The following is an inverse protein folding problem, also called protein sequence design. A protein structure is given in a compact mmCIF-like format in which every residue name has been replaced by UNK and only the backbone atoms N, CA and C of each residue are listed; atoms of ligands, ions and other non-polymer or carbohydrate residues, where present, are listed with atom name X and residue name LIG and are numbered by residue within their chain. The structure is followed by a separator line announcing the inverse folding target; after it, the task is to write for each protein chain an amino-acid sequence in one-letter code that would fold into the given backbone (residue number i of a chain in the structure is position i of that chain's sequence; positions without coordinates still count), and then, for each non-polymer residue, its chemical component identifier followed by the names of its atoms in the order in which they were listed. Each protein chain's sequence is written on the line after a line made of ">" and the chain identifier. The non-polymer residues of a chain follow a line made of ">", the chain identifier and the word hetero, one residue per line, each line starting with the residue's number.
data_IF_559989938586
#
_entry.id   IF_559989938586
#
_cell.length_a   1.000
_cell.length_b   1.000
_cell.length_c   1.000
_cell.angle_alpha   90.00
_cell.angle_beta   90.00
_cell.angle_gamma   90.00
#
_symmetry.space_group_name_H-M   'P 1'
#
loop_
_entity.id
_entity.type
_entity.pdbx_description
1 polymer ?
#
# COMPACT_ATOMS: atom_id res chain seq x y z
N UNK A 1 4.67 2.74 23.02
CA UNK A 1 3.59 2.02 22.03
C UNK A 1 2.47 2.06 23.04
N UNK A 2 2.42 1.14 24.66
CA UNK A 2 1.46 1.29 25.18
C UNK A 2 0.94 2.34 25.52
N UNK A 3 1.43 3.45 25.67
CA UNK A 3 0.62 4.66 26.02
C UNK A 3 -0.49 5.38 25.18
N UNK A 4 0.26 4.97 23.85
CA UNK A 4 -0.99 5.11 22.72
C UNK A 4 -2.33 4.38 22.34
N UNK A 5 -1.93 3.15 23.10
CA UNK A 5 -2.72 2.29 22.68
C UNK A 5 -3.64 2.42 23.94
N UNK A 6 -3.29 2.88 25.41
CA UNK A 6 -4.17 2.78 26.29
C UNK A 6 -4.75 4.67 26.34
N UNK A 7 -4.45 5.16 25.62
CA UNK A 7 -4.67 7.12 26.28
C UNK A 7 -5.46 7.36 24.51
N UNK A 8 -4.95 6.68 23.20
CA UNK A 8 -5.50 7.76 21.83
C UNK A 8 -7.25 7.67 22.29
N UNK A 9 -7.68 5.92 21.67
CA UNK A 9 -9.12 5.97 22.13
C UNK A 9 -10.16 6.93 23.39
N UNK A 10 -9.12 7.48 24.21
CA UNK A 10 -9.77 8.38 25.01
C UNK A 10 -9.58 9.99 25.15
N UNK A 11 -9.05 10.19 24.19
CA UNK A 11 -8.91 11.86 23.79
C UNK A 11 -9.08 12.13 21.98
N UNK A 12 -9.93 11.21 21.37
CA UNK A 12 -10.24 11.35 20.18
C UNK A 12 -11.62 10.29 19.45
N UNK A 13 -12.52 10.88 19.07
CA UNK A 13 -13.84 10.02 18.57
C UNK A 13 -13.39 9.36 17.26
N UNK A 14 -12.72 9.11 16.92
CA UNK A 14 -11.66 8.01 15.80
C UNK A 14 -11.98 6.57 16.36
N UNK A 15 -12.57 5.69 16.21
CA UNK A 15 -12.38 4.28 16.24
C UNK A 15 -10.90 3.53 15.80
N UNK A 16 -10.32 3.28 17.26
CA UNK A 16 -9.14 3.19 17.06
C UNK A 16 -9.46 1.67 18.18
N UNK A 17 -8.41 1.36 17.08
CA UNK A 17 -8.09 -0.59 16.89
C UNK A 17 -6.52 -0.79 17.39
N UNK A 18 -6.80 -1.06 18.40
CA UNK A 18 -5.02 -1.75 19.20
C UNK A 18 -3.89 -2.32 18.32
N UNK A 19 -4.58 -3.27 17.92
CA UNK A 19 -3.56 -4.03 16.72
C UNK A 19 -3.27 -2.89 15.06
N UNK A 20 -4.15 -2.08 15.30
CA UNK A 20 -3.33 -1.20 14.20
C UNK A 20 -2.42 0.28 14.39
N UNK A 21 -2.09 0.28 16.02
CA UNK A 21 -0.92 0.81 16.35
C UNK A 21 0.18 -0.05 17.12
N UNK A 22 1.00 0.11 15.58
CA UNK A 22 2.06 -0.88 15.14
C UNK A 22 3.32 -0.32 14.67
N UNK A 23 4.90 -0.46 14.78
CA UNK A 23 5.72 -0.26 13.91
C UNK A 23 5.62 -1.00 13.31
N UNK A 24 5.91 0.13 11.70
CA UNK A 24 6.54 -0.90 10.73
C UNK A 24 7.22 -1.28 10.39
N UNK A 25 7.42 -2.92 9.55
CA UNK A 25 8.24 -2.79 9.20
C UNK A 25 8.82 -2.20 7.69
N UNK A 26 9.93 -1.65 7.80
CA UNK A 26 10.15 -0.67 6.26
C UNK A 26 10.26 -1.23 4.90
N UNK A 27 10.18 -3.17 4.83
CA UNK A 27 9.15 -3.59 3.36
C UNK A 27 8.07 -2.87 3.51
N UNK A 28 7.37 -2.95 4.38
CA UNK A 28 5.73 -1.81 4.68
C UNK A 28 6.28 -1.36 4.19
N UNK A 29 6.77 -0.26 4.54
CA UNK A 29 6.91 1.29 4.15
C UNK A 29 7.46 1.30 2.34
N UNK A 30 7.95 0.39 1.89
CA UNK A 30 8.10 0.56 0.66
C UNK A 30 7.07 -0.56 -0.44
N UNK A 31 6.47 -1.54 0.02
CA UNK A 31 4.97 -1.60 -0.21
C UNK A 31 3.96 -0.49 -0.49
N UNK A 32 3.82 0.43 1.11
CA UNK A 32 3.03 1.63 0.82
C UNK A 32 3.55 2.89 -0.29
N UNK A 33 4.86 3.09 0.04
CA UNK A 33 5.11 3.77 -1.02
C UNK A 33 5.27 3.07 -2.53
N UNK A 34 5.11 2.36 -2.96
CA UNK A 34 4.45 2.10 -3.92
C UNK A 34 3.54 1.88 -4.65
N UNK A 35 2.66 1.57 -3.50
CA UNK A 35 0.88 1.81 -3.81
C UNK A 35 0.54 2.97 -4.28
N UNK A 36 1.10 4.03 -3.19
CA UNK A 36 0.96 5.47 -2.82
C UNK A 36 1.45 6.21 -4.90
N UNK A 37 2.54 6.03 -4.97
CA UNK A 37 2.98 6.55 -6.33
C UNK A 37 2.31 5.81 -7.58
N UNK A 38 1.85 4.58 -7.44
CA UNK A 38 0.97 4.24 -8.61
C UNK A 38 -0.84 4.22 -8.42
N UNK A 39 -1.19 4.59 -7.73
CA UNK A 39 -2.66 5.14 -7.34
C UNK A 39 -2.42 6.54 -7.74
N UNK A 40 -1.97 7.21 -7.53
CA UNK A 40 -1.62 8.89 -7.89
C UNK A 40 -1.97 8.88 -9.47
N UNK A 41 -0.23 8.11 -9.86
CA UNK A 41 -0.28 7.75 -11.69
C UNK A 41 -1.36 7.25 -12.03
N UNK A 42 -2.33 6.66 -11.46
CA UNK A 42 -3.28 6.08 -12.05
C UNK A 42 -3.15 4.93 -12.65
N UNK A 43 -1.94 4.05 -12.36
CA UNK A 43 -1.80 2.50 -13.04
C UNK A 43 -2.37 1.62 -12.28
N UNK A 44 -2.86 2.07 -11.16
CA UNK A 44 -4.07 0.94 -10.81
C UNK A 44 -5.45 1.14 -11.73
N UNK A 45 -6.57 1.75 -12.46
CA UNK A 45 -6.89 1.84 -12.82
C UNK A 45 -7.53 0.55 -14.36
N UNK A 46 -8.11 -0.37 -14.27
CA UNK A 46 -8.74 -1.26 -15.45
C UNK A 46 -9.66 -1.02 -15.81
N UNK A 47 -9.24 -0.67 -17.70
CA UNK A 47 -10.27 -0.40 -18.79
C UNK A 47 -11.06 -2.00 -18.61
N UNK A 48 -12.10 -2.56 -18.33
CA UNK A 48 -12.56 -3.38 -18.10
C UNK A 48 -12.77 -4.32 -19.77
N UNK A 49 -12.64 -3.27 -20.81
CA UNK A 49 -12.70 -3.86 -22.41
C UNK A 49 -11.40 -4.66 -22.74
N UNK A 50 -10.09 -4.10 -21.68
CA UNK A 50 -8.98 -4.91 -22.14
C UNK A 50 -8.00 -5.25 -21.06
N UNK A 51 -8.13 -7.12 -20.64
CA UNK A 51 -7.62 -7.65 -19.97
C UNK A 51 -6.14 -7.58 -19.62
N UNK A 52 -5.76 -6.30 -20.02
CA UNK A 52 -4.21 -5.68 -19.80
C UNK A 52 -4.23 -4.62 -19.00
N UNK A 53 -3.91 -4.93 -17.72
CA UNK A 53 -2.95 -3.98 -16.70
C UNK A 53 -2.47 -3.22 -17.35
N UNK A 54 -2.48 -1.68 -16.56
CA UNK A 54 -1.25 -0.75 -17.06
C UNK A 54 -0.12 -1.16 -16.36
N UNK A 55 1.37 -1.04 -16.82
CA UNK A 55 2.67 -0.98 -16.31
C UNK A 55 2.94 -0.42 -15.19
N UNK A 56 2.75 -1.16 -14.06
CA UNK A 56 3.59 -0.39 -12.46
C UNK A 56 4.60 0.83 -12.73
N UNK A 57 5.01 1.48 -11.76
CA UNK A 57 6.53 2.26 -11.70
C UNK A 57 7.24 1.60 -10.43
N UNK A 58 7.90 1.33 -10.52
CA UNK A 58 9.21 1.03 -8.80
C UNK A 58 9.33 2.49 -8.37
N UNK A 59 9.40 2.09 -6.91
CA UNK A 59 9.85 3.34 -6.26
C UNK A 59 11.29 2.75 -5.34
N UNK A 60 12.25 4.03 -5.62
CA UNK A 60 13.07 3.93 -4.29
C UNK A 60 12.98 5.48 -3.20
N UNK A 61 13.09 4.86 -2.28
CA UNK A 61 13.12 5.83 -1.16
C UNK A 61 14.34 5.87 -0.35
N UNK A 62 14.49 6.77 -0.15
CA UNK A 62 15.89 7.75 0.73
C UNK A 62 15.68 7.91 1.60
N UNK A 63 15.35 7.71 3.22
CA UNK A 63 15.42 8.44 4.43
C UNK A 63 16.73 8.74 4.94
N UNK A 64 16.76 8.82 6.15
CA UNK A 64 17.84 9.58 6.91
C UNK A 64 18.45 8.35 7.58
N UNK A 65 17.78 7.11 7.65
CA UNK A 65 18.30 6.12 8.21
C UNK A 65 18.17 4.79 7.60
N UNK A 66 17.76 4.49 6.73
CA UNK A 66 16.96 3.07 6.22
C UNK A 66 16.96 3.85 4.24
N UNK A 67 17.00 2.92 3.79
CA UNK A 67 16.60 2.83 1.81
C UNK A 67 15.82 1.85 1.72
N UNK A 68 14.69 1.97 0.93
CA UNK A 68 13.68 1.59 0.32
C UNK A 68 13.25 0.63 -1.23
N UNK A 69 13.21 0.13 -1.72
CA UNK A 69 12.91 -0.32 -3.19
C UNK A 69 12.12 -1.35 -2.97
N UNK A 70 10.82 -0.98 -4.30
CA UNK A 70 9.94 -1.55 -4.48
C UNK A 70 9.60 -1.52 -5.86
N UNK A 71 9.10 -2.61 -6.69
CA UNK A 71 9.49 -3.02 -8.27
C UNK A 71 8.29 -4.40 -8.39
N UNK A 72 7.33 -4.14 -9.51
CA UNK A 72 6.61 -5.22 -9.84
C UNK A 72 7.47 -6.12 -10.55
N UNK A 73 7.26 -7.25 -10.44
CA UNK A 73 7.73 -8.50 -10.94
C UNK A 73 6.82 -9.18 -12.09
N UNK A 74 7.42 -9.21 -13.36
CA UNK A 74 6.80 -9.65 -14.26
C UNK A 74 6.73 -11.24 -14.05
N UNK A 75 5.78 -12.73 -14.37
CA UNK A 75 5.63 -13.56 -14.00
C UNK A 75 6.59 -14.35 -14.33
N UNK A 76 7.16 -14.04 -15.51
CA UNK A 76 8.66 -14.76 -15.60
C UNK A 76 9.32 -14.85 -14.94
N UNK A 77 9.60 -13.74 -13.83
CA UNK A 77 10.70 -13.42 -12.89
C UNK A 77 10.80 -14.74 -11.92
N UNK A 78 11.76 -15.41 -12.20
CA UNK A 78 11.93 -16.89 -10.82
C UNK A 78 12.69 -16.49 -9.98
N UNK A 79 12.21 -15.15 -9.34
CA UNK A 79 12.83 -14.51 -7.97
C UNK A 79 12.48 -15.02 -6.88
N UNK A 80 12.82 -16.54 -6.12
CA UNK A 80 11.98 -17.12 -5.09
C UNK A 80 12.96 -16.76 -4.20
N UNK A 81 12.35 -15.28 -3.49
CA UNK A 81 13.82 -14.94 -2.47
C UNK A 81 12.62 -14.44 -1.04
N UNK A 82 13.02 -13.82 0.16
CA UNK A 82 12.32 -13.24 1.12
C UNK A 82 11.95 -11.75 0.39
N UNK A 83 12.52 -11.23 -0.58
CA UNK A 83 12.30 -10.28 -0.90
C UNK A 83 10.89 -9.54 -1.86
N UNK A 84 10.48 -10.77 -2.01
CA UNK A 84 9.20 -11.24 -2.90
C UNK A 84 7.81 -10.73 -2.19
N UNK A 85 6.52 -10.15 -2.52
CA UNK A 85 5.47 -10.27 -1.73
C UNK A 85 4.86 -10.40 -2.61
N UNK A 86 3.11 -10.74 -2.30
CA UNK A 86 2.15 -10.73 -3.07
C UNK A 86 0.94 -10.25 -2.60
N UNK A 87 0.97 -8.46 -3.10
CA UNK A 87 0.01 -7.18 -2.85
C UNK A 87 -1.11 -7.65 -3.46
N UNK A 88 -1.70 -8.10 -2.57
CA UNK A 88 -3.35 -7.54 -3.38
C UNK A 88 -4.52 -6.48 -2.94
N UNK A 89 -4.84 -5.73 -4.00
CA UNK A 89 -5.83 -4.03 -3.37
C UNK A 89 -6.90 -4.28 -4.12
N UNK A 90 -7.22 -5.50 -4.48
CA UNK A 90 -9.00 -6.16 -4.44
C UNK A 90 -9.43 -6.32 -3.45
N UNK A 91 -10.28 -5.52 -3.63
CA UNK A 91 -11.76 -6.16 -2.56
C UNK A 91 -11.87 -7.73 -2.74
N UNK A 92 -11.36 -8.54 -3.62
CA UNK A 92 -11.77 -9.95 -3.53
C UNK A 92 -10.71 -10.90 -3.35
N UNK A 93 -10.29 -11.16 -2.27
CA UNK A 93 -9.74 -12.23 -2.34
C UNK A 93 -9.25 -13.74 -3.37
N UNK A 94 -9.97 -13.78 -3.93
CA UNK A 94 -10.24 -14.67 -5.49
C UNK A 94 -9.58 -14.38 -6.50
N UNK A 95 -9.81 -12.72 -6.94
CA UNK A 95 -9.12 -11.93 -7.83
C UNK A 95 -8.07 -12.14 -8.38
N UNK A 96 -7.50 -12.11 -9.47
CA UNK A 96 -5.98 -12.22 -9.73
C UNK A 96 -5.81 -10.26 -10.17
N UNK A 97 -6.75 -10.00 -10.35
CA UNK A 97 -7.01 -8.55 -11.37
C UNK A 97 -6.37 -7.45 -10.78
N UNK A 98 -6.17 -7.54 -9.34
CA UNK A 98 -5.54 -6.36 -8.28
C UNK A 98 -4.34 -7.07 -7.64
N UNK A 99 -3.91 -8.25 -8.00
CA UNK A 99 -2.82 -8.84 -7.58
C UNK A 99 -1.36 -8.61 -7.93
N UNK A 100 -0.40 -8.13 -6.92
CA UNK A 100 0.79 -7.83 -7.68
C UNK A 100 2.20 -8.65 -7.18
N UNK A 101 2.81 -8.78 -8.00
CA UNK A 101 3.74 -10.11 -7.09
C UNK A 101 5.66 -8.82 -6.95
N UNK A 102 5.36 -8.14 -6.13
CA UNK A 102 6.51 -7.50 -5.70
C UNK A 102 7.58 -7.24 -5.03
N UNK A 103 9.25 -7.18 -5.93
CA UNK A 103 9.81 -7.19 -5.25
C UNK A 103 10.48 -6.07 -4.29
N UNK A 104 10.89 -6.43 -3.00
CA UNK A 104 10.41 -5.13 -1.84
C UNK A 104 11.62 -5.77 -0.91
N UNK A 105 12.31 -4.47 -0.84
CA UNK A 105 13.47 -4.56 0.14
C UNK A 105 13.85 -3.32 0.93
N UNK A 106 14.28 -3.58 2.06
CA UNK A 106 15.14 -2.62 3.05
C UNK A 106 16.33 -2.71 3.46
N UNK A 107 17.43 -1.62 2.92
CA UNK A 107 18.38 -1.50 3.32
C UNK A 107 18.70 -0.83 4.63
N UNK A 108 18.88 -1.71 5.56
CA UNK A 108 19.37 -0.30 7.11
C UNK A 108 20.47 -0.05 6.98
N UNK A 109 20.31 1.54 7.56
CA UNK A 109 21.88 1.99 7.56
C UNK A 109 22.44 2.68 6.59
N UNK A 110 21.64 2.10 5.32
CA UNK A 110 21.86 2.97 3.76
C UNK A 110 21.21 4.09 3.61
N UNK A 111 19.91 4.97 4.80
CA UNK A 111 19.93 6.29 4.60
C UNK A 111 20.66 7.16 4.46
N UNK A 112 20.93 8.43 4.16
CA UNK A 112 21.55 9.44 4.04
C UNK A 112 22.51 9.65 4.86
N UNK A 113 21.84 9.98 6.16
CA UNK A 113 22.92 10.27 7.52
C UNK A 113 23.10 9.12 8.54
N UNK A 114 22.88 7.75 8.03
CA UNK A 114 23.33 6.52 8.43
C UNK A 114 24.68 6.44 7.35
N UNK A 115 24.84 6.98 5.98
CA UNK A 115 25.95 6.61 5.26
C UNK A 115 26.56 8.01 5.69
N UNK A 116 26.57 8.80 5.99
CA UNK A 116 27.06 10.08 6.59
C UNK A 116 28.06 8.95 7.90
N UNK A 117 27.37 8.24 8.51
CA UNK A 117 27.86 8.12 9.81
C UNK A 117 29.22 7.57 9.42
N UNK A 118 28.34 6.31 7.93
CA UNK A 118 29.76 5.14 7.91
C UNK A 118 30.63 5.76 7.18
N UNK A 119 31.04 6.76 6.19
CA UNK A 119 31.75 7.48 5.62
C UNK A 119 33.05 8.47 6.49
N UNK A 120 32.07 8.68 7.60
CA UNK A 120 32.79 9.36 8.44
C UNK A 120 33.50 8.43 9.74
N UNK A 121 33.42 7.22 10.06
CA UNK A 121 33.51 6.28 10.40
C UNK A 121 34.82 5.79 9.67
N UNK A 122 34.61 5.70 8.23
CA UNK A 122 36.12 5.13 7.31
C UNK A 122 37.14 6.15 7.59
N UNK A 123 36.80 7.56 7.56
CA UNK A 123 37.74 8.33 7.87
C UNK A 123 38.56 8.10 9.10
N UNK A 124 37.93 8.33 9.93
CA UNK A 124 38.03 8.26 11.28
C UNK A 124 39.31 6.73 11.50
N UNK A 125 38.82 5.96 11.16
CA UNK A 125 39.43 4.74 11.23
C UNK A 125 41.05 4.84 10.37
N UNK A 126 40.78 5.33 9.22
CA UNK A 126 42.16 5.03 8.47
C UNK A 126 42.85 6.13 9.02
N UNK A 127 42.86 7.68 9.93
CA UNK A 127 43.67 8.02 10.31
C UNK A 127 44.23 7.34 11.28
N UNK A 128 43.48 6.40 12.10
CA UNK A 128 44.02 5.48 13.25
C UNK A 128 45.15 4.67 12.77
N UNK A 129 45.13 4.03 11.20
CA UNK A 129 45.60 3.07 10.64
C UNK A 129 47.03 3.36 10.01
N UNK A 130 46.63 5.07 9.85
CA UNK A 130 48.30 5.72 8.80
C UNK A 130 49.36 5.86 10.40
N UNK A 131 49.21 5.69 11.30
CA UNK A 131 50.14 5.83 12.54
C UNK A 131 50.70 7.20 12.31
N UNK A 132 49.64 8.09 12.56
CA UNK A 132 50.15 9.87 11.93
C UNK A 132 49.62 9.90 13.37
N UNK A 133 50.35 10.22 14.71
CA UNK A 133 50.43 11.23 15.85
C UNK A 133 50.41 12.23 15.50
N UNK A 134 50.48 12.81 14.17
CA UNK A 134 50.45 14.22 13.77
C UNK A 134 48.94 14.79 12.80
N UNK A 135 48.15 14.09 12.63
CA UNK A 135 47.03 14.39 11.56
C UNK A 135 46.17 14.51 12.51
N UNK A 136 45.44 16.21 12.90
CA UNK A 136 44.61 15.85 13.68
C UNK A 136 43.46 16.05 12.90
N UNK A 137 43.83 15.94 11.26
CA UNK A 137 42.37 16.06 10.52
C UNK A 137 42.68 15.59 9.43
N UNK A 138 41.82 14.67 7.98
CA UNK A 138 41.40 14.80 7.28
C UNK A 138 40.75 15.24 6.26
N UNK A 139 41.88 15.39 5.11
CA UNK A 139 40.81 16.07 3.93
C UNK A 139 39.82 15.32 3.21
N UNK A 140 39.03 15.64 3.07
CA UNK A 140 37.31 15.66 2.80
C UNK A 140 36.56 15.84 1.16
N UNK A 141 36.97 15.21 0.57
CA UNK A 141 36.39 15.12 -1.01
C UNK A 141 34.76 15.33 -0.91
N UNK A 142 34.20 14.94 0.08
CA UNK A 142 32.63 14.66 0.22
C UNK A 142 32.32 16.48 0.94
N UNK A 143 32.94 17.01 1.65
CA UNK A 143 32.51 18.30 1.48
C UNK A 143 33.22 19.53 0.97
N UNK A 144 32.55 20.91 0.70
CA UNK A 144 32.87 21.82 0.14
C UNK A 144 34.66 22.30 0.38
N UNK A 145 34.80 23.28 -0.60
CA UNK A 145 36.29 23.53 0.14
C UNK A 145 36.57 24.08 1.14
N UNK A 146 37.13 24.00 1.47
CA UNK A 146 37.68 24.91 3.51
C UNK A 146 36.24 24.81 4.26
N UNK A 147 35.48 24.36 3.90
CA UNK A 147 34.27 23.94 5.34
C UNK A 147 35.45 22.80 6.01
N UNK A 148 35.20 23.07 7.42
CA UNK A 148 35.66 22.50 8.44
C UNK A 148 34.51 21.83 9.51
N UNK A 149 34.80 20.38 9.89
CA UNK A 149 33.56 19.80 10.98
C UNK A 149 34.62 18.91 11.41
N UNK A 150 34.05 18.89 12.79
CA UNK A 150 34.41 18.12 13.77
C UNK A 150 33.35 17.43 14.15
N UNK A 151 34.32 16.11 14.14
CA UNK A 151 33.56 14.58 14.49
C UNK A 151 33.59 13.96 15.62
N UNK A 152 33.13 13.55 16.34
CA UNK A 152 33.18 12.84 17.89
C UNK A 152 32.95 11.75 17.39
N UNK A 153 34.38 10.75 17.63
CA UNK A 153 34.46 8.80 17.58
C UNK A 153 33.50 8.60 19.02
N UNK A 154 33.05 7.32 18.81
CA UNK A 154 32.89 6.87 20.14
C UNK A 154 33.74 6.49 21.12
N UNK A 155 34.98 6.29 20.67
CA UNK A 155 35.85 6.04 22.25
C UNK A 155 35.91 7.75 22.76
N UNK A 156 35.61 8.71 22.16
CA UNK A 156 35.38 10.36 22.70
C UNK A 156 36.34 10.96 22.29
N UNK A 157 37.23 10.73 21.26
CA UNK A 157 38.53 11.27 20.63
C UNK A 157 37.49 11.68 19.50
N UNK A 158 38.43 13.07 19.08
CA UNK A 158 37.59 14.06 18.12
C UNK A 158 38.68 14.00 17.07
N UNK A 159 38.03 14.28 15.41
CA UNK A 159 39.09 14.50 14.78
C UNK A 159 38.05 15.63 13.82
N UNK A 160 39.32 16.10 12.68
CA UNK A 160 38.79 17.38 12.10
C UNK A 160 38.86 16.93 10.92
N UNK A 161 37.47 17.31 9.81
CA UNK A 161 37.09 16.81 8.31
C UNK A 161 37.48 18.36 7.29
N UNK A 162 38.57 18.44 6.68
CA UNK A 162 38.44 19.83 5.69
C UNK A 162 38.15 19.16 4.12
N UNK A 163 37.30 20.29 4.04
CA UNK A 163 36.97 19.89 2.76
C UNK A 163 37.39 20.55 1.68
N UNK A 164 37.80 19.55 0.44
CA UNK A 164 38.84 20.15 -0.58
C UNK A 164 38.05 20.18 -1.49
N UNK A 165 36.41 19.89 -1.87
CA UNK A 165 35.21 19.89 -3.10
C UNK A 165 35.28 19.27 -4.20
N UNK A 166 35.77 17.96 -3.96
CA UNK A 166 36.46 17.04 -5.19
C UNK A 166 35.32 15.83 -4.95
N UNK A 167 34.25 16.60 -5.63
CA UNK A 167 32.59 15.90 -6.04
C UNK A 167 33.15 13.78 -6.57
N UNK A 168 34.03 13.95 -7.84
CA UNK A 168 34.21 12.69 -8.42
C UNK A 168 35.00 11.80 -7.56
N UNK A 169 35.59 12.30 -6.60
CA UNK A 169 36.52 11.83 -5.68
C UNK A 169 35.79 10.98 -4.45
N UNK A 170 34.67 11.99 -4.11
CA UNK A 170 33.52 11.28 -3.24
C UNK A 170 32.64 10.30 -3.64
N UNK A 171 32.42 10.32 -4.84
CA UNK A 171 31.33 9.75 -5.58
C UNK A 171 32.24 7.92 -5.71
N UNK A 172 33.21 8.04 -6.26
CA UNK A 172 34.10 7.27 -5.83
C UNK A 172 34.83 6.15 -4.54
N UNK A 173 34.91 6.81 -3.36
CA UNK A 173 34.58 6.54 -2.21
C UNK A 173 33.45 5.74 -1.53
N UNK A 174 32.52 6.56 -2.01
CA UNK A 174 30.92 6.20 -1.11
C UNK A 174 30.67 4.87 -2.44
N UNK A 175 30.93 5.00 -3.51
CA UNK A 175 30.75 3.63 -4.35
C UNK A 175 31.34 2.51 -3.89
N UNK A 176 32.40 2.34 -3.08
CA UNK A 176 33.10 1.27 -2.59
C UNK A 176 32.26 0.93 -1.42
N UNK A 177 32.49 2.18 -0.44
CA UNK A 177 31.82 1.97 0.74
C UNK A 177 30.20 1.35 0.78
N UNK A 178 29.31 1.38 -0.46
CA UNK A 178 28.13 1.31 -0.75
C UNK A 178 27.95 0.02 -0.94
N UNK A 179 28.70 -0.88 -1.52
CA UNK A 179 28.80 -1.97 -1.61
C UNK A 179 29.82 -3.40 -0.94
N UNK A 180 30.79 -2.38 -0.06
CA UNK A 180 31.77 -3.54 0.62
C UNK A 180 30.81 -3.56 2.42
N UNK A 181 29.58 -2.82 2.37
CA UNK A 181 28.98 -2.55 3.85
C UNK A 181 27.98 -3.40 4.00
N UNK A 182 27.84 -4.67 2.93
CA UNK A 182 27.34 -6.25 3.87
C UNK A 182 27.48 -7.24 2.57
N UNK A 183 28.28 -7.56 2.04
CA UNK A 183 28.44 -8.56 1.01
C UNK A 183 27.82 -9.73 1.89
N UNK A 184 26.99 -10.42 0.80
CA UNK A 184 26.12 -11.24 0.62
C UNK A 184 27.57 -12.21 -0.01
N UNK A 185 27.26 -13.61 0.89
CA UNK A 185 27.85 -15.00 -0.12
C UNK A 185 27.31 -15.09 -1.31
N UNK A 186 25.90 -14.76 -1.82
CA UNK A 186 25.04 -14.92 -3.25
C UNK A 186 25.72 -13.83 -3.82
N UNK A 187 25.80 -13.25 -3.44
CA UNK A 187 25.93 -11.65 -4.36
C UNK A 187 28.11 -11.74 -4.73
N UNK A 188 28.34 -12.98 -4.90
CA UNK A 188 29.61 -13.49 -5.27
C UNK A 188 29.32 -13.84 -6.90
N UNK A 189 28.15 -14.65 -6.86
CA UNK A 189 27.83 -15.54 -7.93
C UNK A 189 26.21 -15.02 -8.85
N UNK A 190 25.69 -13.80 -8.38
CA UNK A 190 24.84 -12.92 -9.11
C UNK A 190 24.83 -11.82 -8.55
N UNK A 191 23.99 -10.82 -9.58
CA UNK A 191 24.19 -9.15 -9.00
C UNK A 191 23.25 -9.00 -7.99
N UNK A 192 23.44 -7.91 -7.68
CA UNK A 192 23.07 -8.01 -6.12
C UNK A 192 22.93 -6.26 -6.27
N UNK A 193 21.57 -5.51 -5.72
CA UNK A 193 21.85 -4.83 -4.94
C UNK A 193 22.39 -4.48 -3.61
N UNK A 194 23.72 -3.39 -3.65
CA UNK A 194 24.13 -2.68 -2.76
C UNK A 194 25.05 -3.80 -1.95
N UNK A 195 25.57 -5.11 -2.85
CA UNK A 195 26.04 -5.71 -2.87
C UNK A 195 25.40 -6.90 -1.44
N UNK A 196 24.20 -6.68 -1.30
CA UNK A 196 23.82 -7.03 0.13
C UNK A 196 22.46 -8.23 -1.04
N UNK A 197 21.43 -7.55 -1.40
CA UNK A 197 20.31 -8.40 -1.79
C UNK A 197 20.31 -8.91 -3.37
N UNK A 198 19.74 -9.94 -3.67
CA UNK A 198 20.42 -10.67 -5.46
C UNK A 198 19.15 -9.75 -6.06
N UNK A 199 19.56 -8.84 -6.95
CA UNK A 199 18.69 -8.64 -7.56
C UNK A 199 17.90 -9.32 -9.25
N UNK A 200 16.31 -8.58 -8.78
CA UNK A 200 15.77 -9.21 -9.81
C UNK A 200 16.12 -9.30 -11.49
N UNK A 201 15.62 -10.12 -12.08
CA UNK A 201 15.89 -9.89 -13.55
C UNK A 201 15.67 -9.10 -14.36
N UNK A 202 14.84 -8.18 -14.32
CA UNK A 202 14.28 -6.57 -14.42
C UNK A 202 15.41 -5.94 -14.19
N UNK A 203 15.64 -4.85 -15.48
CA UNK A 203 16.79 -3.74 -15.11
C UNK A 203 15.78 -2.70 -14.60
N UNK A 204 16.32 -1.75 -14.00
CA UNK A 204 15.72 -0.68 -12.74
C UNK A 204 15.54 0.53 -13.94
N UNK A 205 16.97 0.40 -14.95
CA UNK A 205 16.81 0.93 -16.19
C UNK A 205 15.51 0.94 -17.24
N UNK A 206 15.36 0.38 -17.45
CA UNK A 206 13.71 -0.05 -18.38
C UNK A 206 12.70 0.37 -17.94
N UNK A 207 12.46 0.30 -16.62
CA UNK A 207 11.36 1.08 -15.78
C UNK A 207 11.29 2.39 -15.91
N UNK A 208 10.15 2.61 -15.18
CA UNK A 208 9.79 4.48 -14.35
C UNK A 208 10.16 3.83 -13.49
N UNK A 209 10.67 4.49 -12.83
CA UNK A 209 11.62 4.62 -11.29
C UNK A 209 11.24 6.07 -10.67
N UNK A 210 10.47 5.98 -9.42
CA UNK A 210 10.15 7.24 -8.64
C UNK A 210 11.20 7.34 -7.37
N UNK A 211 11.74 8.28 -7.26
CA UNK A 211 12.94 8.71 -6.28
C UNK A 211 11.85 9.50 -4.97
N UNK A 212 12.06 9.26 -3.76
CA UNK A 212 11.26 10.02 -3.01
C UNK A 212 12.30 10.58 -1.61
N UNK A 213 11.97 11.29 -0.75
CA UNK A 213 13.25 11.67 0.23
C UNK A 213 14.34 12.62 -0.45
N UNK A 214 15.42 11.46 0.01
CA UNK A 214 16.36 12.41 -0.59
C UNK A 214 17.01 12.20 -1.66
N UNK A 215 16.18 11.47 -2.76
CA UNK A 215 16.61 11.59 -3.90
C UNK A 215 15.81 12.90 -4.39
N UNK A 216 14.89 13.42 -4.04
CA UNK A 216 14.54 15.44 -4.13
C UNK A 216 15.47 16.41 -3.91
N UNK A 217 15.36 15.82 -2.15
CA UNK A 217 16.04 17.26 -1.73
C UNK A 217 17.59 17.17 -1.99
N UNK A 218 18.24 16.04 -2.68
CA UNK A 218 19.38 16.31 -3.09
C UNK A 218 19.62 16.70 -4.32
N UNK A 219 19.09 16.58 -4.92
CA UNK A 219 18.72 16.99 -6.51
C UNK A 219 18.30 18.33 -6.73
N UNK A 220 17.02 18.64 -5.76
CA UNK A 220 16.52 19.91 -5.73
C UNK A 220 17.17 21.07 -5.09
N UNK A 221 17.25 20.95 -3.57
CA UNK A 221 17.33 22.21 -2.74
C UNK A 221 18.20 23.20 -3.21
N UNK A 222 19.49 22.62 -3.43
CA UNK A 222 20.27 23.40 -3.83
C UNK A 222 20.61 23.33 -5.66
N UNK A 223 20.64 22.24 -5.97
CA UNK A 223 20.86 22.38 -7.76
C UNK A 223 19.61 22.72 -8.68
N UNK A 224 18.37 22.62 -8.15
CA UNK A 224 17.40 22.52 -8.77
C UNK A 224 16.34 21.62 -9.92
N UNK A 225 17.41 20.55 -9.98
CA UNK A 225 17.22 19.08 -10.93
C UNK A 225 16.15 18.53 -10.61
N UNK A 226 15.12 18.40 -9.76
CA UNK A 226 13.80 17.93 -8.87
C UNK A 226 13.36 17.16 -10.59
N UNK A 227 12.67 16.86 -10.65
CA UNK A 227 11.75 15.66 -11.99
C UNK A 227 12.90 14.70 -12.81
N UNK A 228 12.95 14.54 -13.91
CA UNK A 228 13.86 13.52 -14.80
C UNK A 228 14.44 13.57 -14.31
N UNK A 229 15.72 12.40 -14.30
CA UNK A 229 17.01 12.29 -13.56
C UNK A 229 18.06 12.53 -15.09
N UNK A 230 19.40 13.51 -14.60
CA UNK A 230 20.39 13.21 -15.64
C UNK A 230 21.66 13.45 -14.57
N UNK A 231 22.31 12.38 -14.85
CA UNK A 231 23.86 12.10 -14.04
C UNK A 231 24.43 13.40 -14.35
N UNK A 232 24.67 13.52 -15.81
CA UNK A 232 25.93 14.42 -16.59
C UNK A 232 25.30 15.99 -15.82
N UNK A 233 24.15 16.48 -15.49
CA UNK A 233 23.87 17.72 -15.45
C UNK A 233 23.87 17.98 -13.91
N UNK A 234 23.25 17.05 -12.88
CA UNK A 234 23.51 16.56 -11.71
C UNK A 234 25.18 16.61 -11.13
N UNK A 235 26.38 15.50 -12.16
CA UNK A 235 27.36 15.92 -11.71
C UNK A 235 27.96 17.27 -12.00
N UNK A 236 27.85 18.10 -13.54
CA UNK A 236 28.58 19.59 -13.46
C UNK A 236 27.99 20.25 -12.51
N UNK A 237 26.84 20.54 -11.87
CA UNK A 237 25.95 21.39 -10.55
C UNK A 237 26.91 20.60 -9.44
N UNK A 238 26.87 19.47 -9.04
CA UNK A 238 27.86 19.22 -8.04
C UNK A 238 28.96 19.69 -7.62
N UNK A 239 30.13 19.51 -9.15
CA UNK A 239 31.23 19.87 -9.11
C UNK A 239 31.43 21.16 -8.84
N UNK A 240 30.92 22.22 -9.71
CA UNK A 240 31.01 23.28 -9.71
C UNK A 240 30.45 24.29 -8.22
N UNK A 241 29.29 23.40 -7.45
CA UNK A 241 28.97 23.91 -6.02
C UNK A 241 30.40 23.74 -4.85
N UNK A 242 30.53 22.21 -4.92
CA UNK A 242 31.30 21.31 -4.41
C UNK A 242 32.92 22.27 -3.85
N UNK A 243 33.30 22.62 -5.43
CA UNK A 243 34.77 23.43 -5.86
C UNK A 243 34.58 24.88 -4.94
N UNK A 244 33.41 25.16 -4.70
CA UNK A 244 33.41 26.86 -4.35
C UNK A 244 33.81 26.70 -2.56
N UNK A 245 34.53 27.73 -2.28
CA UNK A 245 34.60 28.00 -1.00
C UNK A 245 33.56 28.04 -0.29
N UNK A 246 33.35 27.45 1.44
CA UNK A 246 32.58 27.08 2.42
C UNK A 246 32.18 29.10 2.48
N UNK A 247 32.77 29.84 2.86
CA UNK A 247 32.63 31.52 2.90
C UNK A 247 31.85 31.65 1.18
N UNK A 248 32.17 31.87 -0.11
CA UNK A 248 31.57 31.78 -0.97
C UNK A 248 29.92 31.44 -0.68
N UNK A 249 29.61 30.06 -0.32
CA UNK A 249 28.72 29.39 -0.15
C UNK A 249 27.76 30.33 0.70
N UNK A 250 28.34 30.18 2.05
CA UNK A 250 27.79 31.36 2.89
C UNK A 250 27.47 32.55 2.83
N UNK A 251 28.10 33.54 1.72
CA UNK A 251 27.34 34.68 1.26
C UNK A 251 26.98 34.50 0.14
N UNK A 252 25.93 33.77 -0.38
CA UNK A 252 25.35 33.30 -1.70
C UNK A 252 23.86 33.01 -1.03
N UNK A 253 24.10 32.46 0.31
CA UNK A 253 23.06 31.66 0.71
C UNK A 253 22.58 33.07 1.77
N UNK A 254 23.60 34.24 2.23
CA UNK A 254 22.65 35.37 3.12
C UNK A 254 22.05 36.40 1.86
N UNK A 255 22.57 36.34 0.33
CA UNK A 255 22.22 36.85 -0.62
C UNK A 255 20.35 36.16 -1.57
N UNK A 256 19.95 35.15 -0.75
CA UNK A 256 18.99 34.40 -1.56
C UNK A 256 19.29 33.37 -2.55
N UNK A 257 20.20 33.12 -3.17
CA UNK A 257 20.60 32.11 -4.11
C UNK A 257 20.43 30.97 -4.03
N UNK A 258 19.58 30.05 -2.60
CA UNK A 258 19.59 29.09 -1.80
C UNK A 258 18.30 28.92 -1.46
N UNK A 259 17.01 29.23 -1.65
CA UNK A 259 16.53 29.59 -0.98
C UNK A 259 14.97 28.26 -0.30
N UNK A 260 15.45 27.11 -0.77
CA UNK A 260 14.89 26.17 -0.51
C UNK A 260 15.96 25.31 0.69
N UNK A 261 17.07 25.49 1.12
CA UNK A 261 18.38 25.07 1.95
C UNK A 261 18.75 25.96 2.79
N UNK A 262 18.82 25.12 3.68
CA UNK A 262 19.18 26.16 5.12
C UNK A 262 20.83 25.76 5.06
N UNK A 263 21.63 26.17 6.21
CA UNK A 263 23.18 25.54 6.22
C UNK A 263 23.70 24.21 6.47
N UNK A 264 22.46 23.37 7.12
CA UNK A 264 22.81 21.74 7.34
C UNK A 264 22.55 21.49 5.76
N UNK A 265 21.66 21.58 5.17
CA UNK A 265 21.70 21.48 3.80
C UNK A 265 23.12 21.70 2.64
N UNK A 266 23.45 23.08 2.98
CA UNK A 266 24.50 23.45 2.23
C UNK A 266 25.66 22.72 2.80
N UNK A 267 25.77 22.84 4.15
CA UNK A 267 26.97 21.63 4.49
C UNK A 267 27.49 20.74 4.20
N UNK A 268 25.91 19.77 3.86
CA UNK A 268 26.00 18.03 3.30
C UNK A 268 25.38 17.97 2.07
N UNK A 269 25.35 18.96 1.32
CA UNK A 269 25.05 18.76 -0.35
C UNK A 269 25.64 17.82 -0.61
N UNK A 270 26.90 17.99 -0.68
CA UNK A 270 28.21 17.49 -1.74
C UNK A 270 28.15 15.98 -1.19
N UNK A 271 28.13 15.81 0.61
CA UNK A 271 28.11 14.38 0.13
C UNK A 271 26.92 13.80 -0.21
N UNK A 272 25.47 14.32 0.12
CA UNK A 272 24.42 13.67 -0.48
C UNK A 272 23.87 13.33 -1.55
N UNK A 273 24.32 14.45 -2.43
CA UNK A 273 24.33 14.62 -4.04
C UNK A 273 25.08 13.34 -4.04
N UNK A 274 26.73 13.19 -4.02
CA UNK A 274 27.00 11.80 -4.40
C UNK A 274 26.84 10.77 -3.91
N UNK A 275 26.40 10.84 -2.43
CA UNK A 275 25.47 9.00 -1.70
C UNK A 275 24.25 8.86 -3.24
N UNK A 276 23.08 9.86 -3.44
CA UNK A 276 22.21 9.30 -4.04
C UNK A 276 22.94 9.24 -5.65
N UNK A 277 24.15 9.54 -5.97
CA UNK A 277 24.73 8.83 -7.14
C UNK A 277 25.41 7.70 -7.10
N UNK A 278 26.22 7.81 -5.67
CA UNK A 278 26.38 6.27 -5.78
C UNK A 278 25.44 5.32 -5.50
N UNK A 279 24.48 4.79 -4.87
CA UNK A 279 23.22 3.77 -4.53
C UNK A 279 22.71 4.27 -5.86
N UNK A 280 22.10 4.86 -6.91
CA UNK A 280 21.91 5.05 -7.90
C UNK A 280 22.50 4.01 -8.87
N UNK A 281 23.76 4.30 -9.31
CA UNK A 281 24.67 3.85 -10.41
C UNK A 281 25.51 2.92 -9.97
N UNK A 282 25.95 2.60 -8.90
CA UNK A 282 26.83 1.25 -8.11
C UNK A 282 26.16 0.32 -7.34
N UNK A 283 25.07 0.79 -6.21
CA UNK A 283 24.31 0.36 -5.68
C UNK A 283 23.21 -0.54 -6.46
N UNK A 284 22.52 0.38 -8.06
CA UNK A 284 21.07 -0.05 -8.15
C UNK A 284 21.93 -0.60 -9.39
N UNK A 285 23.05 -0.34 -9.82
CA UNK A 285 23.19 -0.62 -11.75
C UNK A 285 22.24 0.40 -12.21
N UNK A 286 21.82 1.13 -12.22
CA UNK A 286 21.36 2.27 -12.48
C UNK A 286 21.89 3.13 -13.94
N UNK A 287 21.79 2.99 -15.30
CA UNK A 287 22.41 3.57 -16.29
C UNK A 287 22.52 4.89 -16.15
N UNK A 288 23.48 5.65 -16.17
CA UNK A 288 23.78 6.99 -16.18
C UNK A 288 23.54 7.88 -16.95
N UNK A 289 23.17 7.30 -18.34
CA UNK A 289 22.31 7.91 -19.90
C UNK A 289 21.16 7.28 -19.78
N UNK A 290 20.40 6.00 -19.82
CA UNK A 290 19.74 5.46 -20.24
C UNK A 290 19.03 5.08 -19.28
N UNK A 291 18.16 5.88 -18.09
CA UNK A 291 16.97 5.60 -17.61
C UNK A 291 15.82 6.36 -17.38
N UNK A 292 15.14 5.92 -16.91
CA UNK A 292 13.84 6.93 -16.70
C UNK A 292 13.39 6.71 -15.01
N UNK A 293 14.64 7.37 -14.07
CA UNK A 293 14.35 7.34 -13.06
C UNK A 293 13.76 9.14 -13.05
N UNK A 294 12.87 9.53 -11.94
CA UNK A 294 12.76 10.74 -11.19
C UNK A 294 12.75 11.06 -10.06
N UNK A 295 13.54 12.32 -9.60
CA UNK A 295 13.31 12.43 -8.39
C UNK A 295 12.06 13.36 -8.31
N UNK A 296 11.05 13.07 -7.42
CA UNK A 296 9.50 13.96 -6.98
C UNK A 296 9.63 14.03 -5.64
N UNK A 297 8.91 15.52 -5.37
CA UNK A 297 8.33 15.57 -3.98
C UNK A 297 6.72 15.39 -3.67
N UNK A 298 6.59 15.72 -4.68
CA UNK A 298 4.67 15.33 -5.01
C UNK A 298 4.60 14.82 -6.89
N UNK A 299 3.22 14.32 -6.68
CA UNK A 299 3.09 13.62 -8.62
C UNK A 299 1.86 14.61 -8.36
N UNK A 300 1.22 15.19 -9.26
CA UNK A 300 0.25 16.29 -9.95
C UNK A 300 -0.16 16.79 -8.59
N UNK A 301 0.40 17.15 -7.96
CA UNK A 301 0.16 18.54 -6.34
C UNK A 301 0.05 17.44 -5.16
N UNK A 302 -0.09 16.45 -5.77
CA UNK A 302 -0.30 15.79 -4.56
C UNK A 302 1.48 15.02 -3.77
N UNK A 303 1.57 15.13 -2.23
CA UNK A 303 2.80 14.70 -1.80
C UNK A 303 2.70 12.96 -1.58
N UNK A 304 3.60 12.91 -2.31
CA UNK A 304 4.10 10.60 -2.02
C UNK A 304 4.34 10.40 -1.05
N UNK A 305 3.36 10.28 0.14
CA UNK A 305 3.71 9.98 1.12
C UNK A 305 3.47 8.48 1.61
N UNK A 306 4.03 7.59 2.08
CA UNK A 306 3.44 6.10 2.06
C UNK A 306 2.04 5.91 3.03
N UNK A 307 2.25 6.90 3.93
CA UNK A 307 0.86 7.28 4.63
C UNK A 307 -0.37 7.06 3.57
N UNK A 308 -0.82 7.38 2.33
CA UNK A 308 -1.46 6.99 1.61
C UNK A 308 -1.88 6.01 1.07
N UNK A 309 -0.35 5.22 0.94
CA UNK A 309 -0.87 3.45 0.21
C UNK A 309 -0.89 2.91 1.31
N UNK A 310 -0.69 3.10 2.78
CA UNK A 310 -1.32 2.23 3.76
C UNK A 310 -2.47 2.41 3.91
N UNK A 311 -3.37 4.17 4.19
CA UNK A 311 -4.43 3.89 4.20
C UNK A 311 -5.59 3.27 2.95
N UNK A 312 -4.88 3.46 1.73
CA UNK A 312 -5.63 2.60 0.81
C UNK A 312 -5.79 0.76 0.65
N UNK A 313 -4.24 0.01 1.08
CA UNK A 313 -4.11 -1.17 1.76
C UNK A 313 -4.91 -1.56 2.46
N UNK A 314 -5.22 -1.13 3.70
CA UNK A 314 -5.91 -0.93 5.09
C UNK A 314 -7.07 -0.95 4.72
N UNK A 315 -7.95 -0.07 3.61
CA UNK A 315 -9.04 0.14 3.46
C UNK A 315 -9.64 -0.77 2.08
N UNK A 316 -8.86 -1.69 1.53
CA UNK A 316 -9.30 -2.40 0.22
C UNK A 316 -10.66 -3.12 0.47
N UNK A 317 -11.48 -3.35 1.81
CA UNK A 317 -12.70 -3.79 1.67
C UNK A 317 -14.09 -3.50 2.03
N UNK A 318 -13.54 -1.64 2.44
CA UNK A 318 -14.83 -0.81 2.62
C UNK A 318 -14.88 -0.13 0.97
N UNK A 319 -16.04 -0.03 0.56
CA UNK A 319 -17.39 -0.20 1.60
C UNK A 319 -18.12 -1.79 1.72
N UNK A 320 -17.47 -2.48 1.38
CA UNK A 320 -18.21 -4.38 0.72
C UNK A 320 -18.47 -4.37 1.81
N UNK A 321 -17.60 -4.24 2.98
CA UNK A 321 -18.34 -4.64 4.88
C UNK A 321 -19.71 -3.96 4.55
N UNK A 322 -20.14 -2.86 4.37
CA UNK A 322 -21.19 -2.54 4.88
C UNK A 322 -21.86 -2.72 3.80
N UNK A 323 -21.82 -2.78 2.31
CA UNK A 323 -23.01 -3.19 0.84
C UNK A 323 -23.05 -5.22 1.18
N UNK A 324 -22.14 -5.69 1.95
CA UNK A 324 -22.89 -7.07 2.32
C UNK A 324 -24.00 -7.31 3.72
N UNK A 325 -23.00 -6.10 4.48
CA UNK A 325 -23.83 -6.22 5.71
C UNK A 325 -25.45 -5.60 5.29
N UNK A 326 -25.65 -4.14 4.76
CA UNK A 326 -27.13 -4.53 3.94
C UNK A 326 -27.73 -5.44 3.22
N UNK A 327 -26.73 -5.75 2.51
CA UNK A 327 -27.75 -7.29 1.56
C UNK A 327 -28.03 -8.24 2.35
N UNK A 328 -27.19 -8.27 3.18
CA UNK A 328 -27.53 -9.52 4.47
C UNK A 328 -28.58 -9.15 5.55
N UNK A 329 -28.66 -7.84 5.91
CA UNK A 329 -29.96 -7.57 6.54
C UNK A 329 -31.09 -7.30 5.71
N UNK A 330 -31.06 -6.97 4.70
CA UNK A 330 -32.37 -7.12 3.25
C UNK A 330 -32.45 -8.22 2.93
N UNK A 331 -31.75 -9.36 2.94
CA UNK A 331 -32.09 -10.66 2.62
C UNK A 331 -32.76 -11.64 4.12
N UNK A 332 -32.19 -11.01 5.40
CA UNK A 332 -32.97 -11.39 6.59
C UNK A 332 -34.29 -10.78 6.57
N UNK A 333 -34.59 -8.95 5.98
CA UNK A 333 -35.96 -8.55 5.75
C UNK A 333 -36.93 -8.96 5.16
N UNK A 334 -36.58 -9.70 4.13
CA UNK A 334 -37.13 -10.50 2.75
C UNK A 334 -37.58 -11.91 3.33
N UNK A 335 -36.75 -12.78 4.21
CA UNK A 335 -37.05 -13.65 4.44
C UNK A 335 -38.12 -13.22 5.86
N UNK A 336 -37.47 -12.80 6.53
CA UNK A 336 -39.06 -12.38 7.57
C UNK A 336 -40.39 -11.58 7.13
N UNK A 337 -40.64 -10.98 6.09
CA UNK A 337 -41.46 -10.70 5.06
C UNK A 337 -42.28 -11.79 4.83
N UNK A 338 -41.96 -12.67 3.91
CA UNK A 338 -42.35 -14.14 3.64
C UNK A 338 -43.01 -14.72 4.24
N UNK A 339 -42.38 -15.02 5.63
CA UNK A 339 -42.79 -15.48 6.83
C UNK A 339 -43.99 -15.11 7.19
N UNK A 340 -44.38 -13.81 7.41
CA UNK A 340 -45.43 -13.26 7.96
C UNK A 340 -46.49 -13.28 6.98
N UNK A 341 -46.26 -13.24 5.48
CA UNK A 341 -47.38 -13.13 4.67
C UNK A 341 -47.98 -14.38 4.38
N UNK A 342 -47.24 -15.69 5.02
CA UNK A 342 -47.69 -16.72 5.00
C UNK A 342 -48.21 -17.59 6.29
N UNK A 343 -48.42 -16.51 6.95
CA UNK A 343 -49.01 -16.97 8.29
C UNK A 343 -50.19 -16.24 7.85
N UNK A 344 -50.78 -14.31 7.60
CA UNK A 344 -51.53 -14.06 7.04
C UNK A 344 -52.55 -15.34 6.56
N UNK A 345 -51.98 -15.84 5.35
CA UNK A 345 -52.92 -15.99 4.10
C UNK A 345 -53.18 -17.53 5.02
N UNK A 346 -52.79 -18.10 5.64
CA UNK A 346 -53.36 -19.94 6.68
C UNK A 346 -54.30 -19.00 7.99
N UNK A 347 -54.22 -18.05 8.51
CA UNK A 347 -55.23 -17.27 9.61
C UNK A 347 -56.29 -17.00 8.39
N UNK A 348 -56.10 -16.34 7.38
CA UNK A 348 -57.40 -15.81 6.27
C UNK A 348 -58.53 -17.26 5.93
N UNK A 349 -57.56 -18.40 5.49
CA UNK A 349 -57.93 -19.25 4.90
C UNK A 349 -58.99 -20.06 6.30
N UNK A 350 -58.28 -20.12 7.46
CA UNK A 350 -59.04 -20.79 8.73
C UNK A 350 -60.40 -19.65 8.85
N UNK A 351 -59.86 -18.83 9.00
CA UNK A 351 -61.37 -17.66 8.89
C UNK A 351 -62.18 -17.93 7.77
N UNK A 352 -62.07 -18.34 6.65
CA UNK A 352 -62.88 -18.27 6.05
C UNK A 352 -63.47 -19.60 6.05
N UNK A 353 -62.98 -20.82 6.20
CA UNK A 353 -63.78 -22.33 6.39
C UNK A 353 -64.42 -21.79 7.90
N UNK A 354 -63.84 -21.32 8.70
CA UNK A 354 -64.94 -21.12 9.77
C UNK A 354 -66.10 -20.27 9.31
N UNK A 355 -66.41 -19.16 9.14
CA UNK A 355 -66.75 -18.80 7.87
C UNK A 355 -68.15 -19.10 7.15
N UNK A 356 -67.45 -20.55 6.76
CA UNK A 356 -68.33 -21.38 5.79
C UNK A 356 -68.96 -22.40 6.81
N UNK A 357 -68.41 -22.50 7.69
CA UNK A 357 -69.06 -23.81 8.73
C UNK A 357 -70.05 -22.86 9.81
N UNK A 358 -69.85 -21.84 9.78
CA UNK A 358 -71.37 -20.86 10.65
C UNK A 358 -72.48 -20.77 9.48
N UNK A 359 -71.79 -20.26 8.01
CA UNK A 359 -73.07 -20.41 7.68
C UNK A 359 -74.12 -21.41 7.30
N UNK A 360 -73.43 -22.38 6.88
CA UNK A 360 -73.74 -23.87 7.06
C UNK A 360 -75.08 -24.24 8.09
N UNK A 361 -74.27 -24.21 9.24
CA UNK A 361 -75.18 -23.61 10.36
C UNK A 361 -76.19 -23.11 10.49
N UNK A 362 -75.68 -21.77 10.17
CA UNK A 362 -77.17 -20.81 10.01
C UNK A 362 -78.28 -21.11 9.17
N UNK A 363 -77.86 -21.86 8.05
CA UNK A 363 -79.31 -22.54 6.82
C UNK A 363 -79.71 -23.45 7.34
N UNK A 364 -79.06 -24.51 8.56
CA UNK A 364 -79.76 -25.29 8.68
C UNK A 364 -80.79 -24.79 10.33
N UNK A 365 -80.40 -23.87 10.79
CA UNK A 365 -81.16 -23.18 11.67
C UNK A 365 -82.29 -22.64 10.86
N UNK A 366 -82.20 -21.89 9.95
CA UNK A 366 -83.05 -21.53 9.60
C UNK A 366 -84.10 -22.57 8.65
N UNK A 367 -84.11 -23.68 8.41
CA UNK A 367 -85.07 -24.78 7.60
C UNK A 367 -86.06 -24.86 9.12
N UNK A 368 -85.76 -24.44 10.51
CA UNK A 368 -86.78 -25.31 11.57
C UNK A 368 -87.84 -24.40 11.62
N UNK A 369 -87.85 -22.90 11.31
CA UNK A 369 -88.84 -22.12 11.71
C UNK A 369 -89.98 -21.83 10.44
N UNK A 370 -90.88 -22.48 10.04
CA UNK A 370 -92.11 -21.62 9.20
C UNK A 370 -93.61 -23.08 9.26
N UNK A 371 -93.79 -23.57 10.03
CA UNK A 371 -95.08 -24.50 9.76
C UNK A 371 -96.10 -23.46 9.96
N UNK A 372 -97.01 -23.42 8.61
CA UNK A 372 -98.83 -22.93 8.18
C UNK A 372 -99.11 -23.80 7.49
N UNK A 373 -100.26 -24.42 7.29
CA UNK A 373 -101.33 -25.18 6.70
C UNK A 373 -101.87 -25.14 5.65
N UNK A 374 -102.23 -26.14 4.85
CA UNK A 374 -102.57 -26.49 3.50
C UNK A 374 -103.91 -25.90 2.95
N UNK A 375 -103.91 -25.81 1.96
CA UNK A 375 -105.71 -25.72 1.45
C UNK A 375 -105.75 -25.69 0.26
N UNK A 376 -106.51 -27.19 -0.69
CA UNK A 376 -106.79 -27.46 -2.29
C UNK A 376 -106.41 -28.33 -2.70
N UNK A 377 -106.69 -29.40 -2.63
CA UNK A 377 -107.81 -30.48 -3.49
C UNK A 377 -107.21 -30.53 -4.82
N UNK A 378 -107.27 -31.87 -4.68
CA UNK A 378 -107.66 -32.40 -6.30
C UNK A 378 -106.96 -33.47 -6.58
N UNK A 379 -107.31 -34.52 -6.04
CA UNK A 379 -107.90 -35.94 -7.23
C UNK A 379 -105.89 -36.36 -7.57
N UNK A 380 -105.85 -37.93 -7.66
CA UNK A 380 -106.64 -39.06 -8.09
C UNK A 380 -105.80 -40.32 -7.62
N UNK A 381 -106.56 -41.27 -7.31
CA UNK A 381 -106.71 -42.68 -7.17
C UNK A 381 -105.90 -43.82 -5.88
N UNK A 382 -106.48 -44.14 -5.18
CA UNK A 382 -105.75 -45.55 -4.39
C UNK A 382 -105.51 -46.52 -5.57
N UNK A 383 -104.53 -47.66 -5.12
CA UNK A 383 -104.72 -49.02 -4.23
C UNK A 383 -103.75 -49.32 -3.74
N UNK A 384 -103.36 -50.29 -2.22
CA UNK A 384 -102.52 -50.91 -1.94
C UNK A 384 -101.87 -52.06 -2.24
N UNK A 385 -100.77 -52.22 -1.46
CA UNK A 385 -100.04 -53.38 -1.07
C UNK A 385 -98.90 -54.24 -1.88
N UNK A 386 -98.52 -54.86 -0.95
CA UNK A 386 -97.21 -55.87 -0.99
C UNK A 386 -95.59 -55.75 -1.77
N UNK A 387 -94.89 -55.92 -0.62
CA UNK A 387 -93.92 -56.95 -0.22
C UNK A 387 -93.13 -57.50 -0.25
N UNK A 388 -91.85 -57.14 -1.06
CA UNK A 388 -89.85 -57.52 -0.43
C UNK A 388 -89.96 -58.77 -1.61
N UNK A 389 -89.23 -58.79 -1.59
CA UNK A 389 -87.33 -58.78 -1.27
C UNK A 389 -86.27 -58.77 -2.47
N UNK A 390 -85.59 -58.56 -2.18
CA UNK A 390 -83.50 -58.71 -2.00
C UNK A 390 -82.85 -59.79 -3.22
N UNK A 391 -81.90 -59.27 -3.49
CA UNK A 391 -80.60 -59.92 -4.00
C UNK A 391 -79.84 -58.74 -4.63
N UNK A 392 -78.83 -58.39 -3.43
CA UNK A 392 -77.12 -58.91 -3.83
C UNK A 392 -76.17 -59.71 -4.90
N UNK A 393 -75.55 -58.50 -4.36
CA UNK A 393 -73.94 -59.14 -5.15
C UNK A 393 -73.93 -59.19 -6.69
N UNK A 394 -72.28 -58.94 -6.54
CA UNK A 394 -71.09 -59.10 -6.82
C UNK A 394 -70.01 -58.47 -7.98
N UNK A 395 -68.66 -57.57 -7.57
CA UNK A 395 -67.97 -57.28 -8.34
C UNK A 395 -67.21 -57.90 -9.47
N UNK A 396 -66.20 -56.70 -10.31
CA UNK A 396 -65.09 -57.08 -11.00
C UNK A 396 -64.57 -55.95 -11.54
N UNK A 397 -63.29 -55.26 -11.01
CA UNK A 397 -61.85 -55.35 -11.84
C UNK A 397 -61.41 -55.38 -13.11
N UNK A 398 -61.04 -54.87 -13.48
CA UNK A 398 -59.98 -55.47 -14.69
C UNK A 398 -58.92 -53.68 -14.62
#
# INVERSE_FOLDING_TARGET
>A
MNNLRTNLPLVTPMQVISDHIRVIEGKWEGIYSWIAVNYILGRFNVNESSAIRSPTVGMVDVGGASLQIAVELNKSDNVHSSAVEIVNLGCRDGSDLFRYRVFVTTFLGYGVNEGLRKYEQLLGDKLLTENSTVKAYVRDSCLPTNLVKTVSRKNGSRFMRKGVGDWDACVGQLSELVVNSGTNAECQKSTCYLGQVVAPQISLSDIELYGFSECWFSTEDVFSLGGPYNFTLLAAKARDFCKLRWSTIQSRSRLKLYPKADEDRLRSQCFKSAWIAAVLHTGFSLDKSKNRFRSVFDVNGEEVQWTLGAMLYNMRYFPLRDMQRRNLLDKRRRESTTSRGSIYILLGAAACFILVVILQRCRHVNRGFLRREPSIWGYMMLSQDQLYPLQYKVPSFS
#
